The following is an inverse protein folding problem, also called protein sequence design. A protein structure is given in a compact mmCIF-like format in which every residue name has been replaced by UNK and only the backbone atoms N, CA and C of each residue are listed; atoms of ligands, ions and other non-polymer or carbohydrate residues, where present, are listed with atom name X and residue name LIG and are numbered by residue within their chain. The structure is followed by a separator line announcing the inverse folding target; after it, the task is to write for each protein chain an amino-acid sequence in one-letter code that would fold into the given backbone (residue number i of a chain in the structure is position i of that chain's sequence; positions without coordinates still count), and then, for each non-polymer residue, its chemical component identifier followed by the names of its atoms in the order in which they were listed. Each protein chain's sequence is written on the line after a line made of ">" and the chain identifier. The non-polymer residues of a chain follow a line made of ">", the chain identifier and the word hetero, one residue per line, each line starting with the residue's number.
data_IF_858128073259
#
_entry.id   IF_858128073259
#
_cell.length_a   1.000
_cell.length_b   1.000
_cell.length_c   1.000
_cell.angle_alpha   90.00
_cell.angle_beta   90.00
_cell.angle_gamma   90.00
#
_symmetry.space_group_name_H-M   'P 1'
#
loop_
_entity.id
_entity.type
_entity.pdbx_description
1 polymer ?
#
# COMPACT_ATOMS: atom_id res chain seq x y z
N UNK A 1 -12.76 -7.21 -4.20
CA UNK A 1 -13.33 -6.30 -3.52
C UNK A 1 -12.18 -4.93 -3.81
N UNK A 2 -12.74 -3.71 -3.45
CA UNK A 2 -12.21 -1.98 -3.10
C UNK A 2 -11.39 -2.12 -2.03
N UNK A 3 -9.85 -1.81 -2.05
CA UNK A 3 -9.50 -1.24 -0.98
C UNK A 3 -8.74 0.04 -1.79
N UNK A 4 -8.48 0.87 -0.31
CA UNK A 4 -7.86 2.22 -0.40
C UNK A 4 -6.67 2.19 -0.54
N UNK A 5 -5.69 3.20 -0.96
CA UNK A 5 -4.01 2.93 -1.20
C UNK A 5 -3.84 4.63 -0.65
N UNK A 6 -2.70 4.88 -0.36
CA UNK A 6 -2.24 6.21 0.10
C UNK A 6 -0.76 5.77 0.08
N UNK A 7 0.03 6.38 -0.86
CA UNK A 7 1.76 5.89 -0.59
C UNK A 7 2.06 7.05 -0.54
N UNK A 8 3.66 7.50 0.34
CA UNK A 8 4.18 8.16 0.73
C UNK A 8 5.77 8.22 0.33
N UNK A 9 5.73 9.79 0.08
CA UNK A 9 7.54 10.18 -0.39
C UNK A 9 7.02 9.67 -1.96
N UNK A 10 8.25 9.17 -2.95
CA UNK A 10 8.72 8.63 -3.43
C UNK A 10 7.81 7.66 -4.73
N UNK A 11 6.80 6.62 -3.77
CA UNK A 11 6.23 6.01 -4.36
C UNK A 11 5.29 6.07 -4.86
N UNK A 12 4.06 7.28 -4.38
CA UNK A 12 3.50 7.35 -5.30
C UNK A 12 3.49 7.94 -6.61
N UNK A 13 4.88 8.58 -7.14
CA UNK A 13 5.19 8.45 -8.33
C UNK A 13 4.99 8.13 -9.62
N UNK A 14 4.75 6.59 -9.56
CA UNK A 14 4.54 6.09 -11.00
C UNK A 14 2.96 5.84 -11.07
N UNK A 15 2.01 6.19 -9.87
CA UNK A 15 1.14 6.39 -10.13
C UNK A 15 0.09 7.43 -10.65
N UNK A 16 0.02 7.82 -11.58
CA UNK A 16 -0.56 9.42 -12.02
C UNK A 16 -2.06 9.52 -11.42
N UNK A 17 -3.22 8.48 -11.15
CA UNK A 17 -4.34 8.70 -10.45
C UNK A 17 -4.02 8.76 -8.56
N UNK A 18 -2.72 8.60 -8.25
CA UNK A 18 -2.70 8.65 -6.87
C UNK A 18 -2.87 10.12 -6.44
N UNK A 19 -3.91 10.79 -5.28
CA UNK A 19 -3.64 11.84 -4.91
C UNK A 19 -2.75 11.76 -3.88
N UNK A 20 -2.16 13.12 -3.05
CA UNK A 20 -1.21 12.92 -1.93
C UNK A 20 -2.16 12.93 -0.95
N UNK A 21 -3.38 13.21 -0.40
CA UNK A 21 -3.87 13.22 0.23
C UNK A 21 -5.24 12.27 0.99
N UNK A 22 -5.79 12.23 -0.43
CA UNK A 22 -6.96 10.73 -0.71
C UNK A 22 -6.21 9.67 -1.24
N UNK A 23 -5.43 9.62 -1.59
CA UNK A 23 -4.95 8.13 -2.07
C UNK A 23 -5.77 7.66 -3.48
N UNK A 24 -5.74 6.52 -3.34
CA UNK A 24 -7.02 6.20 -4.78
C UNK A 24 -7.29 4.73 -3.82
N UNK A 25 -8.44 4.33 -5.10
CA UNK A 25 -8.89 2.95 -5.05
C UNK A 25 -8.43 1.83 -5.88
N UNK A 26 -8.20 1.06 -5.12
CA UNK A 26 -8.03 0.00 -6.31
C UNK A 26 -8.23 -1.59 -6.06
N UNK A 27 -9.10 -2.64 -7.01
CA UNK A 27 -9.53 -3.29 -7.10
C UNK A 27 -8.89 -4.48 -6.79
N UNK A 28 -8.99 -5.86 -6.02
CA UNK A 28 -8.14 -6.73 -5.42
C UNK A 28 -8.63 -8.03 -5.37
N UNK A 29 -8.36 -9.08 -5.55
CA UNK A 29 -9.34 -10.30 -5.47
C UNK A 29 -9.46 -10.62 -3.80
N UNK A 30 -10.69 -11.42 -3.20
CA UNK A 30 -10.89 -11.18 -1.96
C UNK A 30 -9.49 -12.54 -1.04
N UNK A 31 -9.44 -12.35 -0.38
CA UNK A 31 -8.51 -13.22 0.82
C UNK A 31 -6.60 -12.79 0.29
N UNK A 32 -6.81 -11.36 -0.81
CA UNK A 32 -5.49 -11.08 -0.90
C UNK A 32 -4.24 -10.65 -0.18
N UNK A 33 -3.54 -10.66 0.20
CA UNK A 33 -2.63 -9.95 1.64
C UNK A 33 -1.96 -8.73 0.83
N UNK A 34 -1.16 -8.36 1.82
CA UNK A 34 -0.55 -7.01 1.80
C UNK A 34 0.48 -7.53 0.36
N UNK A 35 1.37 -8.41 0.63
CA UNK A 35 2.28 -9.02 -0.34
C UNK A 35 1.56 -8.80 -1.88
N UNK A 36 0.07 -9.33 -2.09
CA UNK A 36 -0.62 -9.14 -3.10
C UNK A 36 -0.74 -8.17 -3.94
N UNK A 37 -1.00 -7.17 -2.91
CA UNK A 37 -1.33 -5.93 -3.76
C UNK A 37 0.05 -5.31 -3.76
N UNK A 38 1.02 -5.49 -3.18
CA UNK A 38 2.28 -4.56 -3.75
C UNK A 38 3.08 -5.11 -5.05
N UNK A 39 2.40 -6.72 -5.53
CA UNK A 39 2.96 -7.41 -6.88
C UNK A 39 2.06 -7.03 -7.76
N UNK A 40 0.55 -6.96 -7.34
CA UNK A 40 -0.26 -5.79 -8.53
C UNK A 40 0.26 -4.62 -8.56
N UNK A 41 0.66 -3.77 -7.66
CA UNK A 41 1.17 -3.17 -8.16
C UNK A 41 2.24 -2.43 -8.83
N UNK A 42 2.88 -3.52 -8.80
CA UNK A 42 4.68 -3.09 -9.80
C UNK A 42 5.44 -3.06 -8.46
N UNK A 43 5.08 -2.86 -7.46
CA UNK A 43 6.39 -1.76 -6.73
C UNK A 43 7.24 -3.20 -6.19
N UNK A 44 8.79 -2.76 -5.95
CA UNK A 44 9.67 -3.26 -5.24
C UNK A 44 9.15 -3.48 -3.85
N UNK A 45 9.48 -4.75 -3.03
CA UNK A 45 9.42 -4.51 -1.63
C UNK A 45 10.41 -3.50 -1.11
N UNK A 46 11.76 -3.97 -1.93
CA UNK A 46 12.86 -3.00 -1.19
C UNK A 46 12.71 -1.28 -0.67
N UNK A 47 11.52 -1.48 -1.44
CA UNK A 47 10.99 0.43 -1.81
C UNK A 47 10.10 0.83 -0.66
N UNK A 48 9.26 -0.02 0.08
CA UNK A 48 8.78 0.15 1.04
C UNK A 48 9.03 -0.77 2.20
N UNK A 49 8.68 0.33 2.99
CA UNK A 49 9.35 0.00 4.83
C UNK A 49 8.53 -0.43 5.61
N UNK A 50 7.32 0.97 5.91
CA UNK A 50 6.43 0.74 6.73
C UNK A 50 5.21 0.44 6.34
N UNK A 51 4.50 -0.28 6.37
CA UNK A 51 2.41 -0.62 5.86
C UNK A 51 2.08 -0.46 6.76
N UNK A 52 0.86 0.25 7.14
CA UNK A 52 -0.57 0.28 7.61
C UNK A 52 -1.52 -0.15 7.51
N UNK A 53 -2.45 -0.43 7.99
CA UNK A 53 -4.04 -0.95 7.65
C UNK A 53 -4.76 -0.38 8.79
N UNK A 54 -5.68 0.87 7.99
CA UNK A 54 -6.42 1.59 9.62
C UNK A 54 -5.76 2.16 10.17
N UNK A 55 -4.63 2.61 10.42
CA UNK A 55 -4.08 2.69 11.65
C UNK A 55 -3.42 1.96 12.42
N UNK A 56 -3.67 0.60 11.93
CA UNK A 56 -2.44 -0.05 12.62
C UNK A 56 -1.21 -1.00 11.79
N UNK A 57 -0.18 -0.80 12.32
CA UNK A 57 1.20 -1.51 11.46
C UNK A 57 0.80 -3.02 11.36
N UNK A 58 1.34 -3.22 9.81
CA UNK A 58 1.14 -4.75 9.56
C UNK A 58 2.11 -5.30 8.83
N UNK A 59 2.37 -6.57 8.48
CA UNK A 59 3.26 -6.96 7.84
C UNK A 59 3.05 -7.32 6.32
N UNK A 60 3.52 -7.54 5.42
CA UNK A 60 2.90 -8.08 3.85
C UNK A 60 2.38 -9.16 4.09
N UNK A 61 2.29 -10.05 4.87
CA UNK A 61 1.38 -11.18 5.27
C UNK A 61 0.07 -11.00 5.74
N UNK A 62 -0.66 -9.92 6.02
CA UNK A 62 -2.02 -9.32 6.67
C UNK A 62 -2.61 -9.34 5.35
N UNK A 63 -3.58 -10.23 5.71
CA UNK A 63 -4.94 -10.43 5.18
C UNK A 63 -5.56 -9.30 4.88
N UNK A 64 -5.88 -8.61 3.24
CA UNK A 64 -6.81 -7.96 3.46
C UNK A 64 -8.23 -7.80 3.30
N UNK A 65 -9.09 -6.89 3.91
CA UNK A 65 -10.63 -6.68 4.07
C UNK A 65 -10.95 -5.82 2.89
N UNK A 66 -12.15 -5.75 3.13
CA UNK A 66 -13.00 -4.72 1.60
C UNK A 66 -13.11 -3.49 2.86
N UNK A 67 -12.73 -2.44 2.30
CA UNK A 67 -13.04 -1.30 2.32
C UNK A 67 -11.46 -0.86 3.08
N UNK A 68 -10.80 -1.37 3.37
CA UNK A 68 -9.63 -1.68 4.57
C UNK A 68 -8.64 -0.09 3.50
N UNK A 69 -8.01 0.74 4.19
CA UNK A 69 -7.09 2.16 4.14
C UNK A 69 -5.50 1.70 4.38
N UNK A 70 -4.98 1.29 3.10
CA UNK A 70 -3.52 0.79 3.21
C UNK A 70 -2.83 2.17 2.79
N UNK A 71 -1.79 2.20 3.68
CA UNK A 71 -1.04 3.29 3.71
C UNK A 71 0.73 2.82 3.33
N UNK A 72 1.34 2.95 2.57
CA UNK A 72 2.52 2.52 2.68
C UNK A 72 3.66 3.38 2.36
N UNK A 73 4.53 3.55 3.32
CA UNK A 73 5.71 4.64 3.14
C UNK A 73 7.60 4.36 3.00
N UNK A 74 7.98 4.84 2.49
CA UNK A 74 9.26 4.45 1.84
C UNK A 74 10.29 4.30 2.90
N UNK A 75 11.26 3.33 2.95
CA UNK A 75 12.14 3.02 3.93
C UNK A 75 12.86 4.45 4.65
N UNK A 76 13.42 4.09 5.74
CA UNK A 76 13.93 5.24 6.34
C UNK A 76 15.57 4.85 6.14
N UNK A 77 16.49 5.52 5.44
CA UNK A 77 17.62 4.91 5.34
C UNK A 77 18.81 5.72 5.77
N UNK A 78 20.05 5.39 6.43
CA UNK A 78 20.83 6.42 6.86
C UNK A 78 20.83 6.43 8.25
N UNK A 79 21.09 7.23 8.64
CA UNK A 79 21.19 7.53 9.69
C UNK A 79 21.34 8.64 10.71
#
# INVERSE_FOLDING_TARGET
>A
MKIKIRLFGTLGNKFPEHDPIKGFEVEIQEDSTVNDLINKMGISQSKIGIISINGKLVTPLKKLKKGDFVRMFQPIFGG
#
